data_IF_704911724893
#
_entry.id   IF_704911724893
#
_cell.length_a   1.000
_cell.length_b   1.000
_cell.length_c   1.000
_cell.angle_alpha   90.00
_cell.angle_beta   90.00
_cell.angle_gamma   90.00
#
_symmetry.space_group_name_H-M   'P 1'
#
loop_
_entity.id
_entity.type
_entity.pdbx_description
1 polymer ?
#
# COMPACT_ATOMS: atom_id res chain seq x y z
N UNK A 1 -28.29 28.52 -13.80
CA UNK A 1 -28.48 27.81 -15.26
C UNK A 1 -26.99 28.04 -15.82
N UNK A 2 -26.42 29.45 -15.91
CA UNK A 2 -24.91 29.98 -16.03
C UNK A 2 -23.94 28.76 -15.17
N UNK A 3 -23.90 28.39 -13.74
CA UNK A 3 -23.41 28.08 -13.02
C UNK A 3 -23.23 26.18 -13.42
N UNK A 4 -24.20 25.63 -13.96
CA UNK A 4 -24.48 24.25 -14.49
C UNK A 4 -23.83 24.14 -15.62
N UNK A 5 -24.18 25.14 -16.87
CA UNK A 5 -22.73 25.20 -18.06
C UNK A 5 -21.57 25.38 -17.73
N UNK A 6 -21.33 25.67 -16.70
CA UNK A 6 -19.90 26.07 -16.16
C UNK A 6 -19.21 24.88 -16.08
N UNK A 7 -20.29 23.90 -14.83
CA UNK A 7 -19.45 22.48 -14.31
C UNK A 7 -20.06 21.47 -15.06
N UNK A 8 -20.48 21.63 -16.57
CA UNK A 8 -20.69 20.01 -17.13
C UNK A 8 -21.85 19.80 -16.89
N UNK A 9 -22.50 20.02 -16.21
CA UNK A 9 -23.69 18.81 -15.72
C UNK A 9 -25.01 19.23 -16.23
N UNK A 10 -25.23 18.00 -16.77
CA UNK A 10 -26.28 17.80 -17.69
C UNK A 10 -27.86 18.10 -16.93
N UNK A 11 -27.67 17.87 -15.62
CA UNK A 11 -29.21 18.27 -14.89
C UNK A 11 -28.88 19.42 -13.46
N UNK A 12 -29.89 20.74 -13.77
CA UNK A 12 -29.49 21.46 -12.16
C UNK A 12 -29.32 21.23 -10.47
N UNK A 13 -29.65 19.95 -10.64
CA UNK A 13 -30.01 18.96 -9.06
C UNK A 13 -28.38 18.29 -8.98
N UNK A 14 -27.97 18.18 -10.15
CA UNK A 14 -26.19 17.75 -9.65
C UNK A 14 -25.97 19.28 -9.46
N UNK A 15 -25.69 20.20 -10.01
CA UNK A 15 -24.99 21.14 -9.29
C UNK A 15 -25.74 21.68 -8.13
N UNK A 16 -26.92 21.52 -7.63
CA UNK A 16 -27.53 22.21 -6.43
C UNK A 16 -26.89 21.12 -5.14
N UNK A 17 -26.73 20.14 -5.53
CA UNK A 17 -25.97 19.10 -4.30
C UNK A 17 -24.93 19.08 -3.76
N UNK A 18 -23.72 19.86 -4.39
CA UNK A 18 -22.55 20.77 -4.18
C UNK A 18 -22.77 22.27 -3.39
N UNK A 19 -23.93 22.66 -3.70
CA UNK A 19 -24.12 23.67 -2.81
C UNK A 19 -24.90 23.72 -2.21
N UNK A 20 -25.57 22.55 -2.05
CA UNK A 20 -26.36 22.18 0.09
C UNK A 20 -25.37 21.28 0.25
N UNK A 21 -23.83 20.82 0.18
CA UNK A 21 -22.69 20.52 0.88
C UNK A 21 -22.46 21.48 1.73
N UNK A 22 -22.97 21.30 3.08
CA UNK A 22 -22.20 22.54 3.58
C UNK A 22 -21.08 22.34 3.71
N UNK A 23 -19.80 23.61 3.62
CA UNK A 23 -18.45 23.01 4.15
C UNK A 23 -17.80 22.01 5.34
N UNK A 24 -18.70 22.53 6.75
CA UNK A 24 -18.37 21.61 7.68
C UNK A 24 -18.77 19.83 7.89
N UNK A 25 -19.60 20.00 6.81
CA UNK A 25 -19.82 18.13 6.20
C UNK A 25 -19.41 17.83 5.56
N UNK A 26 -19.06 18.57 4.72
CA UNK A 26 -17.37 18.10 3.45
C UNK A 26 -16.21 18.40 4.62
N UNK A 27 -15.58 18.43 5.43
CA UNK A 27 -14.64 18.76 6.24
C UNK A 27 -14.63 17.70 7.56
N UNK A 28 -16.23 16.80 8.01
CA UNK A 28 -16.46 15.86 8.83
C UNK A 28 -16.29 14.68 7.69
N UNK A 29 -16.51 14.85 6.71
CA UNK A 29 -16.50 13.32 5.47
C UNK A 29 -14.75 13.57 5.61
N UNK A 30 -14.26 14.45 5.29
CA UNK A 30 -12.74 13.91 5.02
C UNK A 30 -12.18 13.95 6.40
N UNK A 31 -12.25 14.23 7.30
CA UNK A 31 -11.81 13.52 8.98
C UNK A 31 -12.42 12.10 9.12
N UNK A 32 -13.95 11.93 8.38
CA UNK A 32 -14.20 10.83 8.84
C UNK A 32 -13.55 9.64 7.52
N UNK A 33 -12.98 10.00 6.52
CA UNK A 33 -12.38 9.37 5.56
C UNK A 33 -10.87 9.09 5.94
N UNK A 34 -10.00 10.27 6.51
CA UNK A 34 -8.91 9.94 7.10
C UNK A 34 -8.65 9.39 8.01
N UNK A 35 -9.42 9.28 9.22
CA UNK A 35 -9.90 8.09 10.44
C UNK A 35 -10.12 6.72 9.55
N UNK A 36 -10.78 6.82 8.43
CA UNK A 36 -10.94 5.16 7.88
C UNK A 36 -10.05 4.51 7.37
N UNK A 37 -9.45 5.35 6.95
CA UNK A 37 -8.10 5.35 6.15
C UNK A 37 -7.01 4.52 7.10
N UNK A 38 -6.46 5.44 8.23
CA UNK A 38 -5.87 5.04 9.66
C UNK A 38 -6.66 3.62 10.19
N UNK A 39 -7.61 3.37 10.15
CA UNK A 39 -8.11 2.02 10.51
C UNK A 39 -7.89 1.13 9.95
N UNK A 40 -7.54 0.50 8.57
CA UNK A 40 -6.64 -0.02 7.68
C UNK A 40 -5.30 0.23 6.89
N UNK A 41 -4.21 0.63 7.54
CA UNK A 41 -3.08 0.91 6.83
C UNK A 41 -2.71 0.30 6.02
N UNK A 42 -2.53 0.23 4.61
CA UNK A 42 -1.83 -1.09 3.79
C UNK A 42 -0.90 -0.46 2.78
N UNK A 43 -0.15 -1.01 3.12
CA UNK A 43 0.98 -0.82 2.33
C UNK A 43 1.04 -1.60 0.88
N UNK A 44 1.19 -0.54 -0.39
CA UNK A 44 1.30 -1.16 -1.64
C UNK A 44 2.56 -1.39 -2.85
N UNK A 45 2.95 -2.59 -2.93
CA UNK A 45 4.16 -2.53 -4.06
C UNK A 45 3.42 -2.38 -5.45
N UNK A 46 3.59 -1.01 -6.11
CA UNK A 46 3.28 -0.31 -7.21
C UNK A 46 4.69 -1.08 -8.20
N UNK A 47 6.02 -1.69 -7.80
CA UNK A 47 6.31 -2.26 -8.88
C UNK A 47 6.25 -4.08 -9.43
N UNK A 48 5.37 -4.92 -8.51
CA UNK A 48 4.72 -5.98 -8.74
C UNK A 48 3.65 -5.66 -9.78
N UNK A 49 2.60 -4.78 -9.45
CA UNK A 49 1.82 -4.19 -10.42
C UNK A 49 2.16 -3.86 -11.54
N UNK A 50 3.44 -3.32 -11.74
CA UNK A 50 3.84 -2.52 -13.01
C UNK A 50 4.67 -3.59 -13.81
N UNK A 51 5.21 -5.04 -13.25
CA UNK A 51 5.23 -5.66 -13.63
C UNK A 51 4.68 -6.85 -14.18
N UNK A 52 3.10 -6.96 -13.50
CA UNK A 52 2.76 -7.92 -13.99
C UNK A 52 2.93 -9.07 -13.21
N UNK A 53 3.81 -9.19 -12.25
CA UNK A 53 4.39 -10.34 -11.39
C UNK A 53 3.08 -10.83 -10.46
N UNK A 54 3.10 -11.86 -10.02
CA UNK A 54 2.22 -13.05 -9.43
C UNK A 54 2.37 -12.58 -7.53
N UNK A 55 3.47 -11.99 -7.26
CA UNK A 55 4.00 -11.71 -5.84
C UNK A 55 3.05 -11.03 -5.14
N UNK A 56 2.99 -11.18 -3.80
CA UNK A 56 2.32 -10.09 -3.07
C UNK A 56 2.41 -9.04 -3.13
N UNK A 57 1.45 -8.12 -3.42
CA UNK A 57 1.88 -6.07 -3.36
C UNK A 57 0.31 -5.53 -2.45
N UNK A 58 0.08 -6.23 -1.94
CA UNK A 58 -0.51 -5.76 -0.83
C UNK A 58 -0.18 -6.37 0.96
N UNK A 59 -0.16 -5.47 1.46
CA UNK A 59 0.51 -5.77 3.10
C UNK A 59 -0.13 -4.93 3.75
N UNK A 60 -1.49 -5.73 4.59
CA UNK A 60 -2.13 -5.01 5.40
C UNK A 60 -1.34 -4.86 6.83
N UNK A 61 -1.57 -3.56 7.48
CA UNK A 61 -0.67 -3.25 8.66
C UNK A 61 -1.76 -4.05 9.88
N UNK A 62 -0.63 -4.54 10.82
CA UNK A 62 -1.57 -5.49 11.73
C UNK A 62 -0.89 -4.53 13.26
N UNK A 63 -0.18 -3.80 12.96
CA UNK A 63 0.37 -3.13 14.16
C UNK A 63 1.88 -3.08 14.29
N UNK A 64 2.11 -4.79 14.83
CA UNK A 64 3.76 -5.48 14.63
C UNK A 64 4.48 -5.94 13.53
N UNK A 65 3.56 -6.30 12.95
CA UNK A 65 3.81 -7.07 11.42
C UNK A 65 2.42 -6.40 10.48
N UNK A 66 3.00 -7.18 9.16
CA UNK A 66 2.46 -7.04 7.73
C UNK A 66 1.82 -8.21 7.46
N UNK A 67 0.44 -8.54 7.11
CA UNK A 67 -0.36 -9.62 6.62
C UNK A 67 0.03 -9.00 4.76
N UNK A 68 0.57 -10.41 4.33
CA UNK A 68 0.10 -10.01 2.48
C UNK A 68 -0.91 -11.15 1.69
N UNK A 69 -1.41 -11.76 2.58
CA UNK A 69 -2.79 -12.15 2.61
C UNK A 69 -4.06 -10.99 1.43
N UNK A 70 -4.10 -11.43 -0.12
CA UNK A 70 -5.05 -10.63 -0.42
C UNK A 70 -6.68 -10.41 0.03
N UNK A 71 -6.68 -11.46 0.76
CA UNK A 71 -8.30 -11.43 1.29
C UNK A 71 -8.43 -11.75 2.45
N UNK A 72 -7.07 -10.90 3.33
CA UNK A 72 -6.94 -10.34 4.84
C UNK A 72 -8.36 -10.11 5.56
N UNK A 73 -9.46 -9.34 5.30
CA UNK A 73 -10.48 -8.64 5.37
C UNK A 73 -11.74 -10.11 6.10
N UNK A 74 -11.58 -11.13 4.97
CA UNK A 74 -12.29 -12.32 5.32
C UNK A 74 -11.20 -13.83 5.90
N UNK A 75 -10.26 -13.30 6.12
CA UNK A 75 -9.54 -14.55 7.36
C UNK A 75 -9.71 -14.74 7.79
N UNK A 76 -9.97 -16.20 8.48
CA UNK A 76 -10.56 -16.41 9.84
C UNK A 76 -9.22 -16.60 11.23
N UNK A 77 -7.71 -16.09 10.68
CA UNK A 77 -6.84 -15.94 11.22
C UNK A 77 -6.65 -15.22 11.39
N UNK A 78 -7.13 -13.71 11.49
CA UNK A 78 -7.03 -12.12 11.19
C UNK A 78 -6.65 -11.54 12.34
N UNK A 79 -7.01 -12.16 13.51
CA UNK A 79 -6.70 -11.94 14.83
C UNK A 79 -5.61 -12.58 15.81
N UNK A 80 -4.55 -13.59 15.03
CA UNK A 80 -3.09 -14.44 15.34
C UNK A 80 -2.79 -14.59 14.03
N UNK A 81 -2.49 -13.75 13.20
CA UNK A 81 -1.40 -13.50 12.13
C UNK A 81 -0.37 -14.19 12.69
N UNK A 82 0.34 -14.07 13.58
CA UNK A 82 1.88 -14.12 14.11
C UNK A 82 2.44 -15.53 13.53
N UNK A 83 1.66 -16.83 13.23
CA UNK A 83 2.09 -18.26 13.31
C UNK A 83 1.23 -18.22 11.60
N UNK A 84 0.90 -17.24 10.44
CA UNK A 84 0.50 -17.62 9.57
C UNK A 84 1.57 -17.25 8.32
N UNK A 85 1.71 -18.24 7.35
CA UNK A 85 2.81 -17.90 6.62
C UNK A 85 2.47 -16.96 5.36
N UNK A 86 1.42 -16.03 5.95
CA UNK A 86 1.29 -14.33 5.18
C UNK A 86 1.79 -13.50 6.10
N UNK A 87 2.34 -13.71 7.27
CA UNK A 87 2.76 -13.05 8.66
C UNK A 87 4.31 -12.34 8.11
N UNK A 88 4.32 -11.18 7.94
CA UNK A 88 5.61 -10.42 7.79
C UNK A 88 5.97 -9.76 9.18
N UNK A 89 6.60 -9.96 10.38
CA UNK A 89 7.02 -9.01 11.05
C UNK A 89 7.61 -8.01 10.60
N UNK A 90 7.22 -6.62 11.08
CA UNK A 90 8.14 -5.70 10.74
C UNK A 90 9.41 -5.24 11.51
N UNK A 91 9.74 -6.34 12.35
CA UNK A 91 11.76 -6.08 12.79
C UNK A 91 12.62 -6.63 11.42
N UNK A 92 11.51 -7.56 10.95
CA UNK A 92 12.48 -8.51 9.74
C UNK A 92 12.92 -7.07 8.87
N UNK A 93 14.34 -7.88 8.48
CA UNK A 93 14.52 -7.09 7.24
C UNK A 93 14.27 -6.85 5.45
N UNK A 94 12.92 -7.89 5.49
CA UNK A 94 12.21 -7.76 4.47
C UNK A 94 11.07 -6.97 5.03
N UNK A 95 10.62 -6.66 6.19
CA UNK A 95 9.49 -5.82 5.94
C UNK A 95 10.21 -4.18 5.93
N UNK A 96 11.36 -4.20 6.41
CA UNK A 96 12.22 -2.88 7.08
C UNK A 96 12.59 -2.19 5.28
N UNK A 97 12.88 -3.09 4.13
CA UNK A 97 13.01 -3.24 3.02
C UNK A 97 11.74 -3.10 2.28
N UNK A 98 10.94 -2.99 2.66
CA UNK A 98 9.24 -2.98 1.96
C UNK A 98 9.07 -1.35 2.23
N UNK A 99 8.83 -1.23 3.77
CA UNK A 99 8.67 0.14 3.96
C UNK A 99 9.77 1.06 3.74
N UNK A 100 10.96 1.37 3.45
CA UNK A 100 11.53 1.79 2.82
C UNK A 100 11.75 2.40 0.91
N UNK A 101 11.16 1.17 0.55
CA UNK A 101 10.63 1.38 -0.67
C UNK A 101 9.70 2.06 -0.64
N UNK A 102 8.25 1.56 -0.17
CA UNK A 102 6.86 2.32 0.16
C UNK A 102 7.36 3.82 0.41
N UNK A 103 8.25 4.13 1.10
CA UNK A 103 8.49 5.29 1.81
C UNK A 103 8.80 6.33 0.01
N UNK A 104 10.27 5.47 -0.40
CA UNK A 104 10.96 6.23 -1.44
C UNK A 104 9.78 6.25 -2.87
N UNK A 105 8.93 5.91 -3.05
CA UNK A 105 7.97 5.64 -4.00
C UNK A 105 7.22 6.69 -3.51
N UNK A 106 6.70 7.45 -2.53
CA UNK A 106 5.92 8.12 -1.87
C UNK A 106 6.34 9.61 -2.25
N UNK A 107 8.15 9.41 -2.28
CA UNK A 107 9.08 10.98 -2.26
C UNK A 107 8.94 10.96 -3.84
N UNK A 108 8.95 9.98 -4.76
CA UNK A 108 8.84 10.37 -6.25
C UNK A 108 7.34 10.52 -6.79
N UNK A 109 6.45 10.24 -5.98
CA UNK A 109 5.03 10.67 -6.63
C UNK A 109 4.88 12.05 -5.90
N UNK A 110 5.44 12.34 -4.86
CA UNK A 110 4.36 13.62 -3.76
C UNK A 110 5.23 14.76 -3.51
N UNK A 111 6.91 14.81 -4.24
CA UNK A 111 7.82 15.23 -4.19
C UNK A 111 8.45 15.95 -5.41
N UNK A 112 8.52 17.12 -5.63
CA UNK A 112 8.85 17.54 -7.03
C UNK A 112 10.68 17.35 -7.10
N UNK A 113 11.14 16.47 -7.73
CA UNK A 113 12.23 16.55 -7.66
C UNK A 113 12.99 17.01 -8.83
N UNK A 114 14.31 17.01 -8.78
CA UNK A 114 14.64 17.45 -9.70
C UNK A 114 15.09 16.18 -10.82
N UNK A 115 15.93 16.54 -11.82
CA UNK A 115 16.26 14.94 -12.75
C UNK A 115 17.58 14.54 -12.06
N UNK A 116 18.49 15.17 -11.27
CA UNK A 116 19.57 14.74 -10.48
C UNK A 116 19.03 13.59 -9.28
N UNK A 117 18.37 14.54 -8.35
CA UNK A 117 17.45 13.94 -7.50
C UNK A 117 16.82 12.86 -7.58
N UNK A 118 15.72 13.02 -8.84
CA UNK A 118 15.48 11.86 -9.12
C UNK A 118 16.23 10.49 -9.62
N UNK A 119 16.68 10.49 -10.77
CA UNK A 119 17.68 9.25 -10.63
C UNK A 119 18.45 8.73 -9.46
N UNK A 120 18.44 9.65 -8.53
CA UNK A 120 19.31 9.33 -7.46
C UNK A 120 18.39 7.93 -6.45
N UNK A 121 17.27 8.78 -6.41
CA UNK A 121 15.97 7.72 -5.67
C UNK A 121 15.52 6.83 -6.72
N UNK A 122 15.34 6.61 -7.74
CA UNK A 122 15.33 5.90 -8.59
C UNK A 122 16.36 4.40 -8.53
N UNK A 123 17.82 4.85 -8.09
CA UNK A 123 18.88 3.95 -8.32
C UNK A 123 18.85 3.64 -6.49
N UNK A 124 18.42 3.87 -5.82
CA UNK A 124 18.41 3.72 -4.21
C UNK A 124 16.54 2.78 -4.21
N UNK A 125 16.23 2.73 -4.96
CA UNK A 125 14.65 2.31 -5.12
C UNK A 125 15.09 0.63 -5.67
N UNK A 126 16.08 0.75 -6.95
CA UNK A 126 16.37 -0.62 -7.64
C UNK A 126 17.62 -1.62 -6.46
N UNK A 127 18.28 -0.31 -5.62
CA UNK A 127 19.03 -1.29 -4.48
C UNK A 127 18.30 -1.91 -3.50
N UNK A 128 17.36 -1.34 -3.21
CA UNK A 128 16.38 -1.67 -2.30
C UNK A 128 15.48 -3.44 -2.69
N UNK A 129 15.03 -3.21 -3.79
CA UNK A 129 14.59 -4.38 -4.69
C UNK A 129 15.43 -5.59 -4.98
N UNK A 130 17.18 -5.11 -5.38
CA UNK A 130 18.32 -5.90 -5.37
C UNK A 130 18.10 -6.83 -3.71
N UNK A 131 18.20 -6.03 -2.74
CA UNK A 131 17.99 -6.47 -1.44
C UNK A 131 17.13 -7.44 -0.98
N UNK A 132 15.62 -7.12 -1.17
CA UNK A 132 14.53 -7.89 -1.44
C UNK A 132 14.95 -9.01 -1.80
N UNK A 133 15.49 -9.07 -3.23
CA UNK A 133 15.47 -10.37 -3.56
C UNK A 133 16.38 -11.46 -2.92
N UNK A 134 17.92 -10.66 -2.16
CA UNK A 134 18.87 -11.26 -1.77
C UNK A 134 18.07 -11.99 -0.53
N UNK A 135 17.34 -11.82 0.37
CA UNK A 135 16.23 -11.75 1.38
C UNK A 135 15.17 -13.10 0.73
N UNK A 136 14.95 -14.02 -0.48
CA UNK A 136 14.04 -14.58 -0.65
C UNK A 136 14.83 -15.86 -0.56
N UNK A 137 15.83 -16.26 -0.17
CA UNK A 137 17.11 -17.34 0.29
C UNK A 137 17.45 -17.07 1.30
N UNK A 138 16.79 -16.50 1.86
CA UNK A 138 17.44 -16.46 3.58
C UNK A 138 16.39 -17.23 4.41
N UNK A 139 17.27 -18.16 5.19
CA UNK A 139 15.72 -18.94 6.06
C UNK A 139 15.15 -18.12 7.28
N UNK A 140 13.84 -18.34 7.11
CA UNK A 140 13.26 -17.19 8.32
C UNK A 140 13.48 -18.38 9.93
N UNK A 141 13.00 -17.84 10.96
CA UNK A 141 12.92 -18.77 12.09
C UNK A 141 12.49 -19.98 12.40
N UNK A 142 11.60 -20.41 11.31
CA UNK A 142 10.94 -21.51 11.17
C UNK A 142 11.88 -22.53 10.52
N UNK A 143 12.98 -21.66 10.24
CA UNK A 143 14.34 -23.06 8.96
C UNK A 143 13.52 -22.58 7.51
N UNK A 144 12.39 -22.13 6.81
CA UNK A 144 11.88 -22.30 5.22
C UNK A 144 12.24 -20.68 4.78
N UNK A 145 12.57 -21.07 3.93
CA UNK A 145 13.08 -19.59 2.91
C UNK A 145 11.55 -18.82 2.37
N UNK A 146 11.60 -17.43 2.30
CA UNK A 146 10.24 -16.99 1.58
C UNK A 146 9.82 -17.64 0.27
N UNK A 147 10.88 -17.91 -0.49
CA UNK A 147 10.74 -18.91 -2.19
C UNK A 147 10.15 -20.08 -1.76
N UNK A 148 10.80 -20.95 -0.04
CA UNK A 148 9.56 -22.33 -0.09
C UNK A 148 8.48 -21.61 0.08
N UNK A 149 8.07 -20.55 1.04
CA UNK A 149 6.95 -20.67 1.35
C UNK A 149 5.29 -20.37 0.32
N UNK A 150 6.14 -18.91 -0.43
CA UNK A 150 5.62 -18.83 -1.77
C UNK A 150 4.75 -19.76 -2.27
N UNK A 151 5.98 -20.80 -2.90
CA UNK A 151 5.71 -21.92 -3.59
C UNK A 151 4.79 -22.88 -2.56
N UNK A 152 4.31 -23.02 -1.99
CA UNK A 152 3.78 -23.87 -0.92
C UNK A 152 1.76 -22.79 -0.80
N UNK A 153 2.22 -21.55 -1.05
CA UNK A 153 0.79 -21.09 -0.77
C UNK A 153 0.03 -20.65 -2.71
N UNK A 154 0.92 -21.15 -3.59
CA UNK A 154 0.63 -21.60 -4.62
C UNK A 154 -0.05 -22.66 -5.21
N UNK A 155 0.27 -23.52 -4.44
CA UNK A 155 -0.40 -24.90 -4.26
C UNK A 155 -1.81 -24.95 -3.82
#
# INVERSE_FOLDING_TARGET
MELMQWSGHSSPSSTLHYIRIRPTKLAASFVKADQMSHMVSVLIDQDVIARHSSDPYTFYDLGDSYCSNPFWSSCPHRMACAGCDFNVPKASARAQALESKASIGHYLEAVPLTADERAIVEGDLAKLDGLRRKLDDVPTLDGRTPSQIEAKNNR
#
